data_IF_142394994276
#
_entry.id   IF_142394994276
#
_cell.length_a   1.000
_cell.length_b   1.000
_cell.length_c   1.000
_cell.angle_alpha   90.00
_cell.angle_beta   90.00
_cell.angle_gamma   90.00
#
_symmetry.space_group_name_H-M   'P 1'
#
loop_
_entity.id
_entity.type
_entity.pdbx_description
1 polymer ?
#
# COMPACT_ATOMS: atom_id res chain seq x y z
N UNK A 1 10.90 41.54 -9.78
CA UNK A 1 9.13 40.53 -9.31
C UNK A 1 8.98 39.97 -10.51
N UNK A 2 9.21 39.25 -11.13
CA UNK A 2 8.82 38.15 -12.16
C UNK A 2 8.41 36.49 -11.88
N UNK A 3 9.07 36.16 -11.02
CA UNK A 3 9.17 34.30 -10.51
C UNK A 3 7.73 34.33 -9.81
N UNK A 4 7.28 34.93 -9.08
CA UNK A 4 6.14 34.90 -8.49
C UNK A 4 4.66 34.49 -9.71
N UNK A 5 4.91 35.39 -10.27
CA UNK A 5 3.46 35.27 -10.76
C UNK A 5 4.05 34.53 -12.61
N UNK A 6 4.99 34.07 -12.59
CA UNK A 6 5.52 32.96 -13.50
C UNK A 6 4.76 31.72 -12.69
N UNK A 7 5.22 30.97 -11.42
CA UNK A 7 4.82 30.14 -10.77
C UNK A 7 3.17 30.23 -10.47
N UNK A 8 2.18 30.82 -10.38
CA UNK A 8 0.90 31.30 -10.22
C UNK A 8 0.23 30.97 -11.33
N UNK A 9 1.19 31.63 -12.50
CA UNK A 9 0.20 31.18 -14.34
C UNK A 9 1.03 29.25 -14.49
N UNK A 10 1.91 28.93 -14.32
CA UNK A 10 2.09 27.43 -14.49
C UNK A 10 0.74 26.57 -13.47
N UNK A 11 0.74 26.80 -12.35
CA UNK A 11 -0.18 26.27 -11.73
C UNK A 11 -1.28 26.35 -11.73
N UNK A 12 -2.01 27.39 -12.06
CA UNK A 12 -3.54 27.83 -13.31
C UNK A 12 -3.32 26.99 -14.07
N UNK A 13 -2.67 27.35 -14.96
CA UNK A 13 -2.32 25.89 -16.51
C UNK A 13 -2.20 24.84 -16.30
N UNK A 14 -1.53 24.28 -14.96
CA UNK A 14 -1.45 22.59 -14.94
C UNK A 14 -3.25 22.61 -13.94
N UNK A 15 -3.88 22.99 -13.41
CA UNK A 15 -4.96 23.19 -12.82
C UNK A 15 -5.69 23.35 -13.84
N UNK A 16 -5.75 23.62 -14.57
CA UNK A 16 -6.87 23.78 -16.01
C UNK A 16 -6.52 22.75 -17.06
N UNK A 17 -5.33 21.93 -17.40
CA UNK A 17 -4.78 21.12 -18.42
C UNK A 17 -5.27 19.45 -18.00
N UNK A 18 -5.65 19.61 -16.50
CA UNK A 18 -6.00 18.38 -15.67
C UNK A 18 -7.46 17.47 -16.36
N UNK A 19 -7.77 16.68 -16.79
CA UNK A 19 -8.55 16.71 -17.07
C UNK A 19 -9.72 16.32 -16.29
N UNK A 20 -11.01 17.41 -16.44
CA UNK A 20 -12.26 17.13 -15.60
C UNK A 20 -13.35 16.16 -16.56
N UNK A 21 -13.48 14.38 -16.82
CA UNK A 21 -14.49 13.78 -16.96
C UNK A 21 -14.56 12.90 -16.19
N UNK A 22 -15.33 12.00 -16.30
CA UNK A 22 -15.88 10.30 -16.24
C UNK A 22 -15.77 10.22 -17.87
N UNK A 23 -14.66 9.62 -17.90
CA UNK A 23 -13.95 9.55 -19.30
C UNK A 23 -15.05 9.85 -20.56
N UNK A 24 -14.75 10.87 -21.33
CA UNK A 24 -15.34 11.44 -22.17
C UNK A 24 -16.34 10.43 -23.60
N UNK A 25 -17.79 10.04 -23.50
CA UNK A 25 -18.04 10.37 -24.74
C UNK A 25 -19.77 10.34 -24.57
N UNK A 26 -19.93 12.17 -25.02
CA UNK A 26 -21.30 12.32 -25.09
C UNK A 26 -22.53 11.36 -25.29
N UNK A 27 -23.78 11.38 -24.70
CA UNK A 27 -24.98 10.92 -25.43
C UNK A 27 -25.37 9.63 -24.46
N UNK A 28 -25.95 9.66 -23.07
CA UNK A 28 -27.07 9.43 -22.68
C UNK A 28 -27.42 10.23 -21.50
N UNK A 29 -28.68 10.18 -22.10
CA UNK A 29 -29.72 11.41 -21.13
C UNK A 29 -30.53 10.31 -19.72
N UNK A 30 -30.49 10.92 -18.89
CA UNK A 30 -31.74 10.80 -18.11
C UNK A 30 -31.69 9.25 -16.62
N UNK A 31 -30.47 9.57 -16.45
CA UNK A 31 -30.20 8.57 -14.95
C UNK A 31 -30.04 9.20 -13.72
N UNK A 32 -31.21 9.45 -13.35
CA UNK A 32 -30.76 9.91 -11.85
C UNK A 32 -30.13 9.06 -10.88
N UNK A 33 -28.79 9.13 -11.25
CA UNK A 33 -28.25 8.56 -9.99
C UNK A 33 -28.73 8.99 -8.59
N UNK A 34 -29.73 8.32 -7.96
CA UNK A 34 -29.87 8.24 -6.38
C UNK A 34 -28.88 8.01 -6.00
N UNK A 35 -27.84 9.12 -5.42
CA UNK A 35 -26.58 8.72 -4.19
C UNK A 35 -27.31 8.99 -3.27
N UNK A 36 -28.29 8.60 -2.47
CA UNK A 36 -28.94 8.51 -1.37
C UNK A 36 -28.68 6.95 -1.07
N UNK A 37 -27.01 6.40 -0.55
CA UNK A 37 -26.45 5.59 -0.30
C UNK A 37 -26.78 6.20 1.19
N UNK A 38 -27.86 5.22 2.14
CA UNK A 38 -28.18 5.54 3.43
C UNK A 38 -26.88 5.58 4.02
N UNK A 39 -26.64 6.62 5.18
CA UNK A 39 -25.27 6.78 6.41
C UNK A 39 -25.68 5.95 6.95
N UNK A 40 -25.71 4.11 6.64
CA UNK A 40 -25.52 3.44 7.79
C UNK A 40 -24.00 3.63 8.42
N UNK A 41 -22.90 4.48 8.26
CA UNK A 41 -22.13 4.20 8.86
C UNK A 41 -22.19 3.88 10.03
N UNK A 42 -21.30 3.28 10.68
CA UNK A 42 -20.63 2.10 12.14
C UNK A 42 -20.85 3.66 12.91
N UNK A 43 -21.12 3.43 14.36
CA UNK A 43 -21.31 4.60 15.36
C UNK A 43 -19.27 5.12 16.16
N UNK A 44 -18.86 3.51 15.77
CA UNK A 44 -17.31 3.59 16.11
C UNK A 44 -16.90 2.27 15.87
N UNK A 45 -16.03 1.99 15.47
CA UNK A 45 -15.05 0.50 15.46
C UNK A 45 -13.61 0.91 15.95
N UNK A 46 -13.50 0.03 16.69
CA UNK A 46 -11.85 -0.19 17.13
C UNK A 46 -11.49 -1.21 16.61
N UNK A 47 -10.04 -1.00 16.19
CA UNK A 47 -9.33 -2.05 15.16
C UNK A 47 -7.81 -1.95 16.46
N UNK A 48 -8.34 -3.63 16.65
CA UNK A 48 -7.05 -3.78 17.38
C UNK A 48 -5.61 -4.26 16.35
N UNK A 49 -5.02 -3.21 15.47
CA UNK A 49 -4.09 -3.63 14.37
C UNK A 49 -2.69 -3.03 15.06
N UNK A 50 -1.88 -3.78 14.79
CA UNK A 50 -0.23 -3.78 14.79
C UNK A 50 -0.20 -2.48 13.78
N UNK A 51 0.74 -1.67 13.94
CA UNK A 51 1.32 -0.56 13.20
C UNK A 51 1.08 -0.63 11.39
N UNK A 52 0.14 -0.67 10.98
CA UNK A 52 0.21 -0.77 9.24
C UNK A 52 0.93 0.81 8.46
N UNK A 53 1.91 0.07 7.44
CA UNK A 53 2.05 0.87 6.68
C UNK A 53 1.93 0.30 5.89
N UNK A 54 1.51 1.69 4.49
CA UNK A 54 1.09 1.23 3.34
C UNK A 54 1.91 2.42 2.34
N UNK A 55 2.25 1.80 0.52
CA UNK A 55 2.51 2.46 -0.33
C UNK A 55 3.58 1.70 -1.14
N UNK A 56 4.30 2.15 -2.16
CA UNK A 56 4.93 1.59 -2.82
C UNK A 56 6.51 1.50 -1.89
N UNK A 57 6.91 0.48 -1.83
CA UNK A 57 8.16 -0.30 -1.67
C UNK A 57 8.63 -0.10 0.14
N UNK A 58 7.51 0.43 0.63
CA UNK A 58 6.78 0.05 2.33
C UNK A 58 8.27 -1.24 2.79
N UNK A 59 7.66 -2.21 2.29
CA UNK A 59 8.48 -4.25 2.20
C UNK A 59 10.12 -3.63 2.34
N UNK A 60 10.56 -2.50 1.97
CA UNK A 60 11.97 -2.64 2.24
C UNK A 60 12.12 -1.90 3.68
N UNK A 61 11.59 -1.17 4.39
CA UNK A 61 11.66 -0.91 5.98
C UNK A 61 11.71 -2.34 6.72
N UNK A 62 11.16 -3.36 6.54
CA UNK A 62 10.57 -4.24 7.60
C UNK A 62 11.93 -4.94 7.93
N UNK A 63 13.43 -5.15 7.66
CA UNK A 63 14.58 -5.42 8.42
C UNK A 63 14.73 -4.20 9.70
N UNK A 64 14.47 -2.92 9.44
CA UNK A 64 14.78 -1.68 10.20
C UNK A 64 13.89 -1.85 11.40
N UNK A 65 12.57 -2.36 11.36
CA UNK A 65 11.74 -2.73 12.17
C UNK A 65 11.72 -3.83 13.13
N UNK A 66 12.08 -5.18 12.27
CA UNK A 66 12.91 -6.30 12.89
C UNK A 66 14.00 -5.66 13.99
N UNK A 67 14.87 -5.07 13.45
CA UNK A 67 15.90 -4.54 14.56
C UNK A 67 15.88 -3.55 15.79
N UNK A 68 14.75 -2.70 15.09
CA UNK A 68 13.39 -1.83 16.05
C UNK A 68 12.48 -2.64 17.52
N UNK A 69 12.30 -3.84 17.38
CA UNK A 69 11.69 -4.82 18.15
C UNK A 69 12.87 -5.52 18.70
N UNK A 70 14.35 -5.71 18.48
CA UNK A 70 15.11 -6.48 19.02
C UNK A 70 15.53 -7.77 18.71
N UNK A 71 14.74 -7.93 17.94
CA UNK A 71 14.53 -9.94 17.29
C UNK A 71 15.70 -10.25 16.96
N UNK A 72 16.67 -10.92 17.66
CA UNK A 72 18.16 -11.87 17.57
C UNK A 72 17.58 -12.75 16.00
N UNK A 73 16.48 -13.67 15.49
CA UNK A 73 16.10 -14.36 14.71
C UNK A 73 14.98 -14.25 14.29
N UNK A 74 14.88 -13.99 12.99
CA UNK A 74 13.17 -13.89 12.43
C UNK A 74 13.08 -15.26 11.66
N UNK A 75 11.88 -15.32 11.26
CA UNK A 75 11.22 -16.57 10.33
C UNK A 75 10.49 -15.84 9.55
N UNK A 76 10.80 -15.86 7.66
CA UNK A 76 9.61 -15.50 7.07
C UNK A 76 9.18 -16.92 6.86
N UNK A 77 7.74 -16.76 6.67
CA UNK A 77 6.70 -17.34 6.20
C UNK A 77 6.10 -17.36 5.32
N UNK A 78 6.21 -17.83 4.16
CA UNK A 78 5.29 -17.67 2.70
C UNK A 78 5.08 -18.96 2.50
N UNK A 79 3.93 -18.86 0.80
CA UNK A 79 3.98 -19.87 0.20
C UNK A 79 5.24 -20.20 -0.90
N UNK A 80 5.12 -21.36 -1.92
CA UNK A 80 6.66 -22.27 -2.68
C UNK A 80 6.01 -20.70 -4.20
N UNK A 81 4.79 -20.19 -4.33
CA UNK A 81 4.76 -19.43 -5.18
C UNK A 81 5.48 -18.11 -5.04
N UNK A 82 4.88 -17.74 -3.89
CA UNK A 82 5.41 -15.81 -3.64
C UNK A 82 6.90 -16.14 -3.43
N UNK A 83 7.48 -17.24 -2.21
CA UNK A 83 9.38 -16.88 -1.90
C UNK A 83 9.92 -17.19 -3.52
N UNK A 84 9.39 -16.91 -4.69
CA UNK A 84 10.25 -16.11 -5.59
C UNK A 84 9.93 -15.05 -6.22
N UNK A 85 8.93 -14.40 -5.55
CA UNK A 85 8.08 -13.55 -6.17
C UNK A 85 8.91 -11.83 -5.52
N UNK A 86 9.19 -10.73 -5.88
CA UNK A 86 9.16 -9.95 -5.48
C UNK A 86 9.41 -9.05 -4.43
N UNK A 87 8.09 -9.50 -3.52
CA UNK A 87 7.91 -8.85 -1.91
C UNK A 87 8.47 -9.70 -1.02
N UNK A 88 8.52 -11.31 -1.53
CA UNK A 88 9.40 -12.21 -0.38
C UNK A 88 10.93 -11.68 -0.39
N UNK A 89 11.48 -11.41 -2.01
CA UNK A 89 12.85 -11.37 -2.37
C UNK A 89 13.01 -9.61 -1.72
N UNK A 90 11.97 -8.63 -1.15
CA UNK A 90 12.13 -7.65 -0.96
C UNK A 90 12.67 -7.14 0.93
N UNK A 91 11.82 -8.61 1.21
CA UNK A 91 11.85 -8.78 3.17
C UNK A 91 13.28 -9.00 3.31
N UNK A 92 13.67 -10.44 2.07
CA UNK A 92 14.93 -11.11 2.58
C UNK A 92 16.27 -10.04 2.34
N UNK A 93 15.75 -9.34 1.27
CA UNK A 93 17.18 -8.22 0.96
C UNK A 93 17.32 -7.68 1.90
N UNK A 94 15.57 -6.72 2.89
CA UNK A 94 15.92 -5.55 3.57
C UNK A 94 16.43 -6.47 5.08
N UNK A 95 15.91 -7.83 5.32
CA UNK A 95 16.41 -8.50 6.83
C UNK A 95 18.24 -8.65 6.38
N UNK A 96 18.69 -9.12 5.40
CA UNK A 96 19.83 -9.24 4.86
C UNK A 96 20.96 -7.95 5.16
N UNK A 97 20.52 -6.89 4.59
CA UNK A 97 21.19 -5.20 4.83
C UNK A 97 21.43 -4.95 6.10
N UNK A 98 20.18 -5.55 6.91
CA UNK A 98 19.72 -5.11 8.19
C UNK A 98 21.02 -5.59 8.96
N UNK A 99 21.36 -6.74 8.42
CA UNK A 99 21.86 -8.17 9.54
C UNK A 99 21.04 -8.91 10.88
N UNK A 100 19.80 -9.10 10.02
CA UNK A 100 19.04 -9.64 11.03
C UNK A 100 19.54 -11.25 10.46
N UNK A 101 19.63 -11.85 11.66
CA UNK A 101 19.63 -13.46 11.30
C UNK A 101 17.82 -14.07 11.03
N UNK A 102 17.77 -14.94 9.85
CA UNK A 102 16.55 -15.26 9.64
C UNK A 102 16.63 -16.61 8.69
N UNK A 103 15.20 -17.45 9.24
CA UNK A 103 14.78 -18.67 8.20
C UNK A 103 13.59 -18.88 7.27
N UNK A 104 13.99 -18.94 5.90
CA UNK A 104 12.37 -19.42 5.37
C UNK A 104 11.81 -20.38 5.56
N UNK A 105 10.46 -20.59 5.41
CA UNK A 105 9.52 -21.76 5.74
C UNK A 105 8.92 -21.10 4.49
N UNK A 106 8.86 -21.44 3.43
CA UNK A 106 8.23 -21.77 2.19
C UNK A 106 6.64 -22.85 1.67
N UNK A 107 6.64 -23.63 2.86
CA UNK A 107 5.69 -24.36 2.27
C UNK A 107 4.09 -24.32 3.16
N UNK A 108 3.61 -23.23 3.44
CA UNK A 108 2.87 -22.74 3.51
C UNK A 108 1.43 -22.65 2.78
N UNK A 109 0.30 -23.35 2.93
CA UNK A 109 -0.87 -23.52 2.08
C UNK A 109 -1.82 -22.75 2.38
N UNK A 110 -3.23 -21.94 1.32
CA UNK A 110 -4.37 -21.80 1.39
C UNK A 110 -5.02 -22.80 2.76
N UNK A 111 -5.49 -22.15 3.85
CA UNK A 111 -6.04 -22.85 4.47
C UNK A 111 -5.03 -23.74 5.36
N UNK A 112 -4.06 -23.09 6.48
CA UNK A 112 -3.07 -23.99 6.97
C UNK A 112 -3.47 -25.28 7.80
N UNK A 113 -2.83 -26.56 7.78
CA UNK A 113 -3.14 -27.50 8.74
C UNK A 113 -2.42 -27.57 10.16
N UNK A 114 -3.18 -28.23 11.40
CA UNK A 114 -2.86 -27.59 12.32
C UNK A 114 -1.69 -28.95 12.59
N UNK A 115 -1.33 -29.87 11.90
CA UNK A 115 -0.24 -31.03 12.04
C UNK A 115 0.72 -30.88 10.76
#
# INVERSE_FOLDING_TARGET
MGGRNRAFQLLKTISSATCQCPAHSGGWSNMTHSTKAAKTTDYAFEMACSTVRFGPGVTKEVGMDVQALGAKKALVMTDKNLSKMAPVQSVIESLTKHKVNFSVYDNVRVEPTDA
#
